data_IF_001827182203
#
_entry.id   IF_001827182203
#
_cell.length_a   1.000
_cell.length_b   1.000
_cell.length_c   1.000
_cell.angle_alpha   90.00
_cell.angle_beta   90.00
_cell.angle_gamma   90.00
#
_symmetry.space_group_name_H-M   'P 1'
#
loop_
_entity.id
_entity.type
_entity.pdbx_description
1 polymer ?
#
# COMPACT_ATOMS: atom_id res chain seq x y z
N UNK A 1 -10.90 25.33 42.65
CA UNK A 1 -10.98 25.53 41.46
C UNK A 1 -10.43 25.33 40.40
N UNK A 2 -9.24 25.63 40.32
CA UNK A 2 -7.80 25.64 39.64
C UNK A 2 -7.34 24.60 39.55
N UNK A 3 -6.88 23.84 40.78
CA UNK A 3 -5.89 23.26 41.19
C UNK A 3 -6.82 21.40 40.59
N UNK A 4 -7.75 21.40 40.86
CA UNK A 4 -8.69 20.16 40.38
C UNK A 4 -8.89 20.20 38.58
N UNK A 5 -9.27 21.12 38.31
CA UNK A 5 -9.00 21.49 36.58
C UNK A 5 -8.08 21.35 35.66
N UNK A 6 -6.66 21.69 36.58
CA UNK A 6 -5.23 21.35 36.50
C UNK A 6 -4.75 20.10 36.32
N UNK A 7 -5.34 19.50 37.69
CA UNK A 7 -4.89 17.98 37.76
C UNK A 7 -5.40 17.10 36.34
N UNK A 8 -6.92 17.80 36.34
CA UNK A 8 -7.82 16.71 35.21
C UNK A 8 -7.30 16.33 34.06
N UNK A 9 -6.75 18.06 33.36
CA UNK A 9 -6.26 17.99 32.22
C UNK A 9 -4.93 17.61 32.16
N UNK A 10 -4.23 17.13 32.67
CA UNK A 10 -2.81 16.83 33.32
C UNK A 10 -2.93 15.12 32.32
N UNK A 11 -4.23 14.99 33.18
CA UNK A 11 -4.30 13.12 33.34
C UNK A 11 -4.86 13.29 31.99
N UNK A 12 -6.02 14.05 31.44
CA UNK A 12 -6.34 13.67 30.34
C UNK A 12 -5.51 13.84 28.90
N UNK A 13 -4.42 14.62 29.13
CA UNK A 13 -3.26 14.87 28.28
C UNK A 13 -2.54 14.14 28.60
N UNK A 14 -1.65 12.87 29.33
CA UNK A 14 -0.95 11.98 29.55
C UNK A 14 -1.68 10.65 29.13
N UNK A 15 -2.97 10.84 29.39
CA UNK A 15 -3.79 9.41 28.60
C UNK A 15 -3.94 9.97 27.65
N UNK A 16 -4.07 10.83 26.77
CA UNK A 16 -4.15 10.98 25.43
C UNK A 16 -2.84 10.45 24.87
N UNK A 17 -1.81 10.60 25.18
CA UNK A 17 -0.17 10.70 24.58
C UNK A 17 0.10 8.81 25.11
N UNK A 18 0.17 8.68 25.83
CA UNK A 18 0.34 7.35 26.46
C UNK A 18 -1.09 6.82 25.05
N UNK A 19 -2.28 6.84 25.02
CA UNK A 19 -2.49 5.99 24.04
C UNK A 19 -1.92 6.34 22.42
N UNK A 20 -1.90 7.58 22.22
CA UNK A 20 -1.08 8.15 21.36
C UNK A 20 0.51 6.96 20.75
N UNK A 21 0.85 6.71 21.70
CA UNK A 21 2.00 6.04 22.19
C UNK A 21 2.08 4.46 21.82
N UNK A 22 1.07 3.81 22.66
CA UNK A 22 1.00 2.21 21.80
C UNK A 22 0.49 2.22 20.98
N UNK A 23 -0.66 3.19 20.23
CA UNK A 23 -1.38 3.15 19.40
C UNK A 23 -0.48 3.29 17.79
N UNK A 24 0.71 4.13 17.91
CA UNK A 24 1.70 4.07 17.44
C UNK A 24 2.27 3.05 16.48
N UNK A 25 2.99 2.47 17.60
CA UNK A 25 3.74 1.52 17.56
C UNK A 25 2.85 0.20 17.08
N UNK A 26 1.22 0.05 17.18
CA UNK A 26 0.53 -1.02 17.02
C UNK A 26 0.63 -0.55 15.75
N UNK A 27 0.22 0.57 14.80
CA UNK A 27 0.34 0.72 13.67
C UNK A 27 1.49 0.17 12.79
N UNK A 28 2.72 0.76 13.18
CA UNK A 28 3.87 0.22 12.61
C UNK A 28 3.93 -0.88 12.31
N UNK A 29 2.89 -2.02 13.46
CA UNK A 29 3.22 -3.25 13.46
C UNK A 29 2.75 -3.79 12.39
N UNK A 30 0.90 -3.27 12.14
CA UNK A 30 0.13 -3.61 11.25
C UNK A 30 0.00 -2.99 9.40
N UNK A 31 0.35 -2.13 9.87
CA UNK A 31 0.32 -1.13 8.65
C UNK A 31 1.40 0.09 8.83
N UNK A 32 2.70 -0.80 8.37
CA UNK A 32 3.88 0.29 8.07
C UNK A 32 3.79 1.79 7.21
N UNK A 33 2.82 1.05 5.92
CA UNK A 33 2.73 2.07 5.24
C UNK A 33 1.50 2.96 5.30
N UNK A 34 0.35 2.65 6.01
CA UNK A 34 -0.79 3.85 6.49
C UNK A 34 -0.46 5.35 7.39
N UNK A 35 0.68 5.32 8.25
CA UNK A 35 1.20 5.99 9.01
C UNK A 35 2.01 6.74 7.65
N UNK A 36 2.68 6.28 7.35
CA UNK A 36 3.47 7.28 6.04
C UNK A 36 2.53 7.90 5.10
N UNK A 37 1.50 7.10 5.05
CA UNK A 37 0.85 7.59 3.81
C UNK A 37 -0.12 9.14 4.12
N UNK A 38 -0.17 9.01 5.49
CA UNK A 38 -1.02 9.93 6.20
C UNK A 38 0.05 11.07 6.56
N UNK A 39 1.03 10.89 6.62
CA UNK A 39 2.39 12.12 7.05
C UNK A 39 3.15 12.30 8.11
N UNK A 40 3.00 11.04 8.62
CA UNK A 40 3.40 11.08 9.96
C UNK A 40 5.12 9.71 10.00
N UNK A 41 6.12 10.17 9.27
CA UNK A 41 6.89 9.47 9.26
C UNK A 41 7.71 9.65 10.54
N UNK A 42 8.00 8.25 11.55
CA UNK A 42 8.77 7.93 12.40
C UNK A 42 8.08 8.79 13.47
N UNK A 43 7.44 9.46 14.22
CA UNK A 43 6.66 10.30 15.16
C UNK A 43 5.38 9.63 15.65
N UNK A 44 5.33 10.34 16.94
CA UNK A 44 4.25 10.21 17.24
C UNK A 44 3.67 11.69 17.36
N UNK A 45 3.36 11.79 16.46
CA UNK A 45 2.64 13.27 16.00
C UNK A 45 1.15 12.30 15.05
N UNK A 46 0.86 10.81 14.97
CA UNK A 46 -0.03 10.38 14.99
C UNK A 46 -0.79 10.76 15.92
N UNK A 47 -1.88 11.32 15.59
CA UNK A 47 -2.81 12.03 16.79
C UNK A 47 -4.05 10.99 17.26
N UNK A 48 -4.32 10.65 17.81
CA UNK A 48 -5.04 9.47 18.46
C UNK A 48 -6.87 9.73 17.35
N UNK A 49 -6.84 10.40 16.58
CA UNK A 49 -8.28 9.95 15.86
C UNK A 49 -7.50 9.32 14.61
N UNK A 50 -6.10 9.89 13.96
CA UNK A 50 -5.39 9.50 12.70
C UNK A 50 -5.61 7.48 13.17
N UNK A 51 -4.96 6.98 14.61
CA UNK A 51 -4.99 6.47 14.74
C UNK A 51 -5.83 5.07 15.04
N UNK A 52 -6.99 5.67 15.93
CA UNK A 52 -8.55 4.86 15.58
C UNK A 52 -8.88 4.83 14.00
N UNK A 53 -8.85 5.81 13.25
CA UNK A 53 -8.71 5.96 11.67
C UNK A 53 -8.13 4.42 11.14
N UNK A 54 -7.12 4.21 11.10
CA UNK A 54 -6.34 3.61 10.49
C UNK A 54 -6.80 1.71 11.30
N UNK A 55 -6.85 1.51 12.52
CA UNK A 55 -6.87 0.83 13.78
C UNK A 55 -8.45 -0.14 12.82
N UNK A 56 -9.49 1.15 12.90
CA UNK A 56 -10.79 0.80 12.80
C UNK A 56 -10.81 -0.01 11.41
N UNK A 57 -10.16 0.24 10.06
CA UNK A 57 -9.70 -0.44 9.17
C UNK A 57 -9.45 -1.86 8.80
N UNK A 58 -8.49 -1.76 9.80
CA UNK A 58 -7.64 -3.35 9.94
C UNK A 58 -8.86 -4.03 10.52
N UNK A 59 -9.81 -3.23 11.84
CA UNK A 59 -10.23 -4.21 12.30
C UNK A 59 -11.73 -5.07 11.44
N UNK A 60 -11.74 -4.49 10.58
CA UNK A 60 -12.86 -4.40 9.51
C UNK A 60 -12.44 -5.61 8.54
N UNK A 61 -11.43 -5.79 8.43
CA UNK A 61 -10.95 -6.88 6.96
C UNK A 61 -11.03 -8.47 8.07
N UNK A 62 -11.56 -9.06 7.45
CA UNK A 62 -11.68 -10.88 8.10
C UNK A 62 -10.62 -11.48 8.08
N UNK A 63 -9.63 -11.02 7.41
CA UNK A 63 -7.91 -11.84 7.69
C UNK A 63 -7.12 -10.59 7.54
N UNK A 64 -7.79 -9.77 8.40
CA UNK A 64 -6.61 -8.46 8.75
C UNK A 64 -5.35 -9.27 10.14
N UNK A 65 -4.30 -8.66 9.82
CA UNK A 65 -2.96 -8.61 11.01
C UNK A 65 -4.01 -8.55 12.96
N UNK A 66 -5.25 -7.93 13.01
CA UNK A 66 -5.70 -8.11 14.09
C UNK A 66 -6.58 -9.58 14.55
N UNK A 67 -7.33 -9.63 13.08
CA UNK A 67 -8.26 -10.75 13.44
C UNK A 67 -7.40 -12.21 13.31
N UNK A 68 -6.13 -12.21 13.53
CA UNK A 68 -5.78 -13.54 13.41
C UNK A 68 -5.04 -13.67 15.10
N UNK A 69 -5.62 -12.27 16.06
CA UNK A 69 -4.77 -12.34 17.12
C UNK A 69 -5.73 -12.44 17.97
N UNK A 70 -6.86 -12.22 17.87
CA UNK A 70 -7.99 -11.57 18.46
C UNK A 70 -8.98 -12.74 18.15
N UNK A 71 -9.97 -13.11 19.07
CA UNK A 71 -11.01 -13.73 18.78
C UNK A 71 -12.64 -12.39 18.25
N UNK A 72 -13.70 -12.87 17.97
CA UNK A 72 -14.58 -11.99 17.82
C UNK A 72 -14.99 -11.31 18.79
N UNK A 73 -15.29 -11.75 19.64
CA UNK A 73 -15.35 -11.44 20.97
C UNK A 73 -15.21 -10.23 21.67
N UNK A 74 -13.55 -10.42 21.68
CA UNK A 74 -12.05 -9.62 21.88
C UNK A 74 -12.04 -7.94 20.70
N UNK A 75 -12.37 -8.75 19.33
CA UNK A 75 -12.40 -7.45 18.20
C UNK A 75 -13.77 -6.65 18.67
N UNK A 76 -14.37 -7.23 19.16
CA UNK A 76 -16.43 -6.40 19.32
C UNK A 76 -15.74 -5.49 20.72
N UNK A 77 -15.22 -5.98 21.39
CA UNK A 77 -14.75 -5.17 23.00
C UNK A 77 -13.50 -4.01 22.43
N UNK A 78 -12.72 -4.14 21.70
CA UNK A 78 -11.93 -3.23 21.06
C UNK A 78 -12.66 -2.25 20.23
N UNK A 79 -13.19 -2.49 19.39
CA UNK A 79 -13.74 -1.31 18.47
C UNK A 79 -14.55 -1.10 19.65
N UNK A 80 -15.12 -1.51 20.58
CA UNK A 80 -15.94 -0.46 21.20
C UNK A 80 -14.92 0.57 22.11
N UNK A 81 -14.35 0.27 22.49
CA UNK A 81 -12.82 0.60 23.37
C UNK A 81 -12.65 2.16 22.79
N UNK A 82 -11.88 1.65 21.51
CA UNK A 82 -11.31 2.66 20.35
C UNK A 82 -12.59 3.79 19.89
N UNK A 83 -14.12 3.51 20.17
CA UNK A 83 -14.47 4.17 19.85
C UNK A 83 -14.95 5.18 21.25
N UNK A 84 -15.12 4.51 22.31
CA UNK A 84 -14.68 5.36 23.70
C UNK A 84 -13.82 6.23 23.64
N UNK A 85 -12.64 6.12 23.67
CA UNK A 85 -11.36 6.68 23.32
C UNK A 85 -11.07 8.32 22.97
N UNK A 86 -12.11 8.30 21.71
CA UNK A 86 -12.46 9.55 21.70
C UNK A 86 -13.08 10.83 22.38
N UNK A 87 -13.52 9.97 23.26
CA UNK A 87 -13.97 11.11 24.34
C UNK A 87 -12.89 11.56 25.05
N UNK A 88 -12.21 10.44 25.63
CA UNK A 88 -11.15 11.20 26.09
C UNK A 88 -10.23 12.41 25.38
N UNK A 89 -10.22 12.19 24.57
CA UNK A 89 -9.16 13.78 23.13
C UNK A 89 -10.56 14.25 23.26
N UNK A 90 -11.61 14.15 22.77
CA UNK A 90 -12.54 15.57 22.97
C UNK A 90 -12.77 16.33 24.30
N UNK A 91 -12.58 15.28 25.85
CA UNK A 91 -12.38 15.92 27.10
C UNK A 91 -11.12 17.12 26.85
N UNK A 92 -10.25 16.35 26.47
CA UNK A 92 -9.08 17.27 26.33
C UNK A 92 -8.97 18.43 26.09
N UNK A 93 -9.49 18.03 24.40
CA UNK A 93 -10.11 19.93 23.56
C UNK A 93 -10.91 20.68 24.43
N UNK A 94 -11.41 19.88 24.46
CA UNK A 94 -13.00 21.12 25.25
C UNK A 94 -12.77 21.63 26.54
N UNK A 95 -11.62 21.12 27.30
CA UNK A 95 -11.15 21.55 29.04
C UNK A 95 -12.78 21.31 29.74
N UNK A 96 -14.11 20.10 29.17
CA UNK A 96 -15.00 20.52 30.06
C UNK A 96 -15.32 18.96 30.75
N UNK A 97 -14.50 18.78 31.48
CA UNK A 97 -15.01 17.82 32.66
C UNK A 97 -15.21 18.15 34.04
N UNK A 98 -16.31 17.89 34.86
CA UNK A 98 -16.41 18.75 35.99
C UNK A 98 -17.25 17.20 36.94
N UNK A 99 -17.14 15.83 36.50
CA UNK A 99 -17.80 14.97 37.07
C UNK A 99 -17.13 13.63 37.11
N UNK A 100 -16.78 13.30 38.41
CA UNK A 100 -15.67 12.42 38.48
C UNK A 100 -16.33 10.76 38.08
N UNK A 101 -17.31 10.89 38.19
CA UNK A 101 -18.30 9.59 38.00
C UNK A 101 -17.69 9.77 36.27
N UNK A 102 -17.60 10.03 35.84
CA UNK A 102 -17.18 9.95 34.25
C UNK A 102 -15.52 10.62 34.00
N UNK A 103 -14.44 11.12 35.09
CA UNK A 103 -13.38 10.79 35.05
C UNK A 103 -13.13 9.56 35.26
N UNK A 104 -13.63 8.42 36.15
CA UNK A 104 -13.83 6.88 36.53
C UNK A 104 -14.11 6.39 34.89
N UNK A 105 -14.99 6.70 33.90
CA UNK A 105 -15.43 5.16 33.32
C UNK A 105 -14.10 5.97 31.86
N UNK A 106 -13.85 6.95 31.85
CA UNK A 106 -12.13 7.43 31.08
C UNK A 106 -11.14 6.65 31.44
N UNK A 107 -10.96 7.21 33.03
CA UNK A 107 -10.02 6.43 33.65
C UNK A 107 -10.03 4.38 32.49
N UNK A 108 -11.08 3.80 33.32
CA UNK A 108 -11.53 2.59 32.89
C UNK A 108 -11.49 2.04 31.69
N UNK A 109 -11.68 3.56 30.56
CA UNK A 109 -11.72 3.00 29.29
C UNK A 109 -10.38 3.25 28.64
N UNK A 110 -9.44 4.07 29.03
CA UNK A 110 -7.86 4.14 28.85
C UNK A 110 -7.14 3.09 29.66
N UNK A 111 -7.46 2.26 30.60
CA UNK A 111 -6.73 1.24 30.95
C UNK A 111 -7.01 -0.24 30.39
N UNK A 112 -8.59 -0.38 29.80
CA UNK A 112 -8.50 -1.68 28.93
C UNK A 112 -8.00 -1.65 27.56
N UNK A 113 -8.18 -0.04 27.16
CA UNK A 113 -7.95 0.26 25.72
C UNK A 113 -6.22 0.15 25.43
N UNK A 114 -4.82 0.65 27.03
CA UNK A 114 -4.11 0.50 26.96
C UNK A 114 -3.45 -1.49 27.08
N UNK A 115 -4.43 -2.24 27.43
CA UNK A 115 -4.25 -3.55 27.93
C UNK A 115 -4.50 -4.00 26.74
N UNK A 116 -5.39 -4.13 25.88
CA UNK A 116 -5.81 -4.45 24.47
C UNK A 116 -4.55 -4.21 23.49
N UNK A 117 -4.10 -2.90 23.55
CA UNK A 117 -3.40 -2.44 22.52
C UNK A 117 -1.72 -3.35 22.96
N UNK A 118 -1.74 -3.46 24.24
CA UNK A 118 -0.37 -4.03 24.19
C UNK A 118 -0.28 -5.76 24.14
N UNK A 119 -1.56 -5.99 24.25
CA UNK A 119 -1.71 -7.23 23.87
C UNK A 119 -1.53 -7.39 22.00
N UNK A 120 -2.49 -6.89 21.77
CA UNK A 120 -2.28 -6.61 20.12
C UNK A 120 -0.37 -6.61 19.37
N UNK A 121 0.05 -5.55 20.61
CA UNK A 121 1.58 -5.27 19.78
C UNK A 121 2.32 -6.44 20.18
N UNK A 122 2.13 -7.16 21.48
CA UNK A 122 2.97 -8.44 21.41
C UNK A 122 2.74 -9.49 20.50
N UNK A 123 1.19 -9.92 19.81
CA UNK A 123 0.84 -10.41 18.98
C UNK A 123 1.40 -10.23 18.18
N UNK A 124 1.41 -9.26 17.17
CA UNK A 124 1.82 -8.43 16.51
C UNK A 124 2.78 -8.69 15.78
N UNK A 125 3.86 -8.38 17.16
CA UNK A 125 5.37 -8.04 17.41
C UNK A 125 6.27 -9.83 16.94
N UNK A 126 5.55 -10.80 17.73
CA UNK A 126 5.33 -12.05 17.89
C UNK A 126 5.31 -12.44 16.08
N UNK A 127 4.25 -12.42 15.68
CA UNK A 127 3.88 -13.08 14.52
C UNK A 127 4.69 -12.72 12.97
N UNK A 128 5.25 -11.44 13.55
CA UNK A 128 6.08 -11.00 12.27
C UNK A 128 7.70 -11.13 12.56
N UNK A 129 7.73 -11.84 13.90
CA UNK A 129 9.38 -12.10 14.24
C UNK A 129 9.97 -10.36 14.40
N UNK A 130 9.15 -9.74 15.20
CA UNK A 130 9.84 -7.73 15.39
C UNK A 130 10.43 -7.95 16.45
N UNK A 131 11.67 -7.76 17.34
CA UNK A 131 11.47 -7.17 18.37
C UNK A 131 11.71 -5.78 19.29
N UNK A 132 11.82 -5.20 18.08
CA UNK A 132 12.06 -3.55 18.40
C UNK A 132 11.39 -2.90 17.75
N UNK A 133 11.23 -1.52 17.83
CA UNK A 133 10.70 -0.28 16.95
C UNK A 133 11.22 0.62 17.08
N UNK A 134 11.46 2.07 15.56
CA UNK A 134 11.83 2.66 16.19
C UNK A 134 10.77 3.91 16.55
N UNK A 135 11.25 4.38 17.66
CA UNK A 135 10.31 5.82 18.46
C UNK A 135 11.01 6.70 18.65
N UNK A 136 9.98 7.88 17.90
CA UNK A 136 10.60 9.42 18.75
C UNK A 136 9.49 10.22 19.33
N UNK A 137 9.97 10.32 20.96
CA UNK A 137 8.90 11.60 21.52
C UNK A 137 8.91 12.48 20.75
N UNK A 138 7.54 13.08 20.53
CA UNK A 138 7.37 13.95 19.45
C UNK A 138 7.90 15.57 20.70
N UNK A 139 8.65 16.60 19.81
CA UNK A 139 9.43 18.23 20.29
C UNK A 139 8.37 18.85 21.42
N UNK A 140 7.23 18.93 21.48
CA UNK A 140 6.76 19.52 22.58
C UNK A 140 6.83 19.19 24.08
N UNK A 141 6.78 18.06 24.17
CA UNK A 141 7.48 17.18 25.61
C UNK A 141 8.89 17.99 26.33
N UNK A 142 9.81 17.76 24.82
CA UNK A 142 11.31 18.42 24.92
C UNK A 142 11.19 20.32 24.81
N UNK A 143 10.83 20.76 25.77
CA UNK A 143 10.69 21.95 26.15
C UNK A 143 12.53 22.70 26.32
N UNK A 144 13.65 22.42 25.49
CA UNK A 144 13.73 23.47 25.09
C UNK A 144 14.70 23.28 24.03
N UNK A 145 14.87 24.39 22.75
CA UNK A 145 16.48 24.25 21.95
C UNK A 145 17.68 24.06 22.53
N UNK A 146 17.92 22.88 21.90
CA UNK A 146 19.59 22.82 21.77
C UNK A 146 19.67 22.07 20.96
N UNK A 147 20.71 23.08 20.24
CA UNK A 147 21.82 22.97 18.66
C UNK A 147 22.22 21.55 18.12
N UNK A 148 21.45 20.42 19.12
CA UNK A 148 22.12 19.37 18.97
C UNK A 148 21.09 18.33 17.80
N UNK A 149 21.55 18.29 16.21
CA UNK A 149 20.87 17.94 15.33
C UNK A 149 20.32 16.55 15.29
N UNK A 150 19.53 16.29 16.03
CA UNK A 150 18.77 15.25 15.28
C UNK A 150 17.47 14.90 16.59
N UNK A 151 16.10 14.97 15.73
CA UNK A 151 15.16 13.89 16.55
C UNK A 151 15.70 12.64 17.43
N UNK A 152 15.62 12.43 18.72
CA UNK A 152 15.64 11.35 19.41
C UNK A 152 15.11 10.31 18.89
N UNK A 153 15.72 9.40 18.31
CA UNK A 153 15.45 8.18 17.96
C UNK A 153 15.82 6.88 19.26
N UNK A 154 14.43 6.01 19.48
CA UNK A 154 14.71 5.21 20.84
C UNK A 154 14.27 3.77 20.00
N UNK A 155 14.62 2.82 20.23
CA UNK A 155 14.51 1.24 20.04
C UNK A 155 13.38 0.89 21.16
N UNK A 156 12.22 0.84 20.82
CA UNK A 156 11.51 0.42 21.69
C UNK A 156 11.37 -1.25 21.89
N UNK A 157 11.55 -1.70 22.74
CA UNK A 157 11.76 -2.98 22.67
C UNK A 157 10.30 -3.60 23.43
N UNK A 158 9.51 -5.20 22.48
CA UNK A 158 8.77 -5.10 22.35
C UNK A 158 8.02 -5.96 23.17
N UNK A 159 9.04 -6.72 23.98
CA UNK A 159 8.77 -7.98 24.56
C UNK A 159 9.52 -8.14 26.04
N UNK A 160 10.12 -7.21 26.40
CA UNK A 160 11.05 -7.15 27.37
C UNK A 160 10.43 -6.73 28.84
N UNK A 161 9.30 -5.47 28.89
CA UNK A 161 9.09 -5.00 29.75
C UNK A 161 7.35 -4.28 29.25
N UNK A 162 6.79 -3.76 30.12
CA UNK A 162 5.49 -3.09 29.26
C UNK A 162 5.75 -1.68 29.03
N UNK A 163 5.16 -1.44 27.78
CA UNK A 163 5.37 -0.75 27.01
C UNK A 163 5.47 1.42 27.53
N UNK A 164 3.99 1.31 28.59
CA UNK A 164 4.01 2.57 29.20
C UNK A 164 5.17 2.80 30.33
N UNK A 165 5.84 1.85 30.61
CA UNK A 165 6.97 1.98 31.73
C UNK A 165 7.72 2.12 30.95
N UNK A 166 8.42 1.63 29.35
CA UNK A 166 9.40 2.02 29.22
C UNK A 166 9.31 3.02 28.71
N UNK A 167 8.16 3.89 28.09
CA UNK A 167 7.86 4.90 27.82
C UNK A 167 8.64 6.65 28.66
N UNK A 168 7.48 5.61 29.66
CA UNK A 168 8.01 7.18 31.25
C UNK A 168 9.16 6.50 31.64
N UNK A 169 10.10 5.84 31.48
CA UNK A 169 11.89 5.97 31.83
C UNK A 169 12.43 6.87 30.85
N UNK A 170 12.15 6.97 29.43
CA UNK A 170 12.99 7.17 28.49
C UNK A 170 12.14 8.96 28.50
N UNK A 171 11.46 9.26 28.60
CA UNK A 171 10.42 10.34 28.99
C UNK A 171 11.69 11.26 29.90
N UNK A 172 11.43 10.49 31.70
CA UNK A 172 12.38 11.04 32.13
C UNK A 172 13.65 11.35 31.93
N UNK A 173 14.21 10.00 31.71
CA UNK A 173 16.11 10.16 31.61
C UNK A 173 15.95 11.33 30.45
N UNK A 174 15.62 11.53 29.85
CA UNK A 174 15.55 13.14 29.09
C UNK A 174 15.81 14.20 29.76
N UNK A 175 14.35 14.44 30.31
CA UNK A 175 13.81 15.80 30.96
C UNK A 175 15.46 15.94 32.11
N UNK A 176 15.65 14.74 32.57
CA UNK A 176 17.03 14.45 33.35
C UNK A 176 18.47 15.15 32.89
N UNK A 177 18.74 14.66 31.63
CA UNK A 177 19.93 15.44 30.78
C UNK A 177 19.63 16.47 30.29
N UNK A 178 18.41 17.09 29.89
CA UNK A 178 17.90 18.53 29.80
C UNK A 178 17.96 19.55 30.72
N UNK A 179 18.00 18.60 32.03
CA UNK A 179 17.97 19.59 33.26
C UNK A 179 19.43 19.93 33.41
N UNK A 180 20.33 18.95 33.59
CA UNK A 180 21.61 19.50 33.25
C UNK A 180 22.32 20.10 32.50
N UNK A 181 21.82 20.40 30.98
CA UNK A 181 21.89 21.11 29.92
C UNK A 181 21.60 22.49 30.55
N UNK A 182 20.73 23.06 31.01
CA UNK A 182 19.97 24.01 31.26
C UNK A 182 20.32 24.67 32.58
N UNK A 183 21.04 24.19 33.42
CA UNK A 183 21.74 25.21 34.32
C UNK A 183 23.42 26.01 33.65
N UNK A 184 22.36 26.41 32.82
CA UNK A 184 23.49 28.05 32.66
C UNK A 184 22.42 29.05 31.89
N UNK A 185 22.22 30.06 32.69
CA UNK A 185 22.35 31.51 32.56
C UNK A 185 21.34 32.05 33.69
N UNK A 186 21.47 33.35 34.39
CA UNK A 186 20.51 34.03 35.03
C UNK A 186 20.12 34.81 34.43
N UNK A 187 19.13 34.89 33.81
CA UNK A 187 17.70 36.26 32.98
C UNK A 187 18.49 37.37 32.73
N UNK A 188 19.79 37.95 32.10
CA UNK A 188 20.14 39.14 32.15
C UNK A 188 18.61 40.18 31.67
N UNK A 189 18.46 41.01 31.84
CA UNK A 189 17.15 41.80 31.02
C UNK A 189 17.54 42.59 29.64
N UNK A 190 17.29 41.99 29.04
CA UNK A 190 17.30 42.31 27.36
C UNK A 190 17.63 43.58 26.77
N UNK A 191 18.41 43.78 26.53
CA UNK A 191 19.23 45.24 25.59
C UNK A 191 18.43 45.05 24.15
N UNK A 192 18.57 46.20 23.72
CA UNK A 192 17.68 46.54 22.28
C UNK A 192 18.14 46.04 21.21
N UNK A 193 19.68 45.61 21.41
CA UNK A 193 20.44 44.79 20.76
C UNK A 193 20.19 43.28 20.58
N UNK A 194 19.51 42.78 21.90
CA UNK A 194 19.17 41.23 21.89
C UNK A 194 17.89 41.13 21.25
N UNK A 195 17.19 42.82 20.75
CA UNK A 195 15.80 42.10 20.41
C UNK A 195 15.99 42.67 18.84
N UNK A 196 16.69 42.96 18.25
CA UNK A 196 16.99 42.81 16.95
C UNK A 196 17.45 41.25 16.66
N UNK A 197 18.65 41.06 17.40
CA UNK A 197 19.00 39.60 17.07
C UNK A 197 18.07 38.63 16.63
N UNK A 198 16.64 38.72 18.32
CA UNK A 198 15.83 37.94 18.22
C UNK A 198 15.06 37.66 16.81
N UNK A 199 14.74 39.23 16.58
CA UNK A 199 14.14 39.58 15.49
C UNK A 199 14.74 39.02 14.04
N UNK A 200 15.75 38.79 13.70
CA UNK A 200 16.24 38.10 12.79
C UNK A 200 17.00 36.60 12.34
N UNK A 201 17.20 36.44 13.74
CA UNK A 201 16.76 34.60 14.34
C UNK A 201 15.61 34.38 13.72
N UNK A 202 14.53 34.79 14.14
CA UNK A 202 12.95 34.74 13.91
C UNK A 202 12.63 34.44 12.44
N UNK A 203 13.31 35.84 11.88
CA UNK A 203 13.26 35.88 10.19
C UNK A 203 13.90 34.36 9.71
N UNK A 204 15.08 34.36 10.04
CA UNK A 204 16.10 32.97 9.44
C UNK A 204 15.35 31.97 9.90
N UNK A 205 14.47 31.71 10.78
CA UNK A 205 13.95 30.40 11.18
C UNK A 205 12.40 30.12 10.18
N UNK A 206 12.03 31.27 10.24
CA UNK A 206 11.02 31.07 8.99
C UNK A 206 10.93 30.52 7.50
N UNK A 207 12.42 31.28 6.96
CA UNK A 207 12.80 31.05 5.87
C UNK A 207 13.37 29.66 5.99
N UNK A 208 14.24 29.17 7.02
CA UNK A 208 14.35 27.34 7.01
C UNK A 208 13.28 26.56 7.29
N UNK A 209 12.37 26.91 7.65
CA UNK A 209 10.67 26.46 7.50
C UNK A 209 10.36 26.40 6.47
N UNK A 210 10.39 27.37 5.49
CA UNK A 210 9.79 27.40 4.26
C UNK A 210 10.77 26.41 3.30
N UNK A 211 12.19 26.71 3.73
CA UNK A 211 13.25 25.65 2.83
C UNK A 211 12.85 23.96 2.83
N UNK A 212 12.58 24.05 3.93
CA UNK A 212 12.44 22.48 4.49
C UNK A 212 10.79 21.92 4.33
N UNK A 213 9.90 22.71 3.92
CA UNK A 213 8.72 22.61 3.47
C UNK A 213 9.21 22.15 2.00
N UNK A 214 10.15 23.03 1.20
CA UNK A 214 10.00 22.90 -0.50
C UNK A 214 11.05 22.12 -0.86
N UNK A 215 12.06 21.41 0.33
CA UNK A 215 12.66 20.12 0.35
C UNK A 215 12.11 19.20 0.63
N UNK A 216 10.91 18.69 1.34
CA UNK A 216 9.60 18.06 1.54
C UNK A 216 9.11 17.33 0.35
N UNK A 217 8.65 18.72 -0.33
CA UNK A 217 7.87 18.43 -1.49
C UNK A 217 8.48 17.48 -2.72
N UNK A 218 10.14 18.15 -2.94
CA UNK A 218 10.69 18.00 -4.11
C UNK A 218 11.19 16.11 -3.46
N UNK A 219 11.16 16.01 -2.64
CA UNK A 219 11.82 14.43 -1.52
C UNK A 219 10.53 13.68 -2.07
N UNK A 220 9.50 14.21 -1.96
CA UNK A 220 7.94 13.43 -2.22
C UNK A 220 7.68 13.12 -3.38
N UNK A 221 8.06 14.03 -4.25
CA UNK A 221 8.45 14.28 -5.82
C UNK A 221 9.01 13.10 -6.56
N UNK A 222 10.03 13.03 -6.39
CA UNK A 222 11.37 12.73 -6.45
C UNK A 222 11.14 11.02 -6.74
N UNK A 223 10.77 11.00 -5.39
CA UNK A 223 9.82 9.20 -4.10
C UNK A 223 8.55 8.67 -5.40
N UNK A 224 7.94 9.76 -6.23
CA UNK A 224 6.87 9.26 -6.86
C UNK A 224 7.20 8.98 -7.83
N UNK A 225 8.10 9.99 -8.52
CA UNK A 225 8.62 9.52 -9.78
C UNK A 225 9.43 8.49 -10.20
N UNK A 226 9.98 7.68 -9.20
CA UNK A 226 10.75 6.59 -8.82
C UNK A 226 9.62 5.67 -8.92
N UNK A 227 8.70 5.97 -8.16
CA UNK A 227 7.85 4.39 -8.33
C UNK A 227 6.87 4.11 -9.78
N UNK A 228 6.78 5.68 -9.98
CA UNK A 228 6.09 5.48 -11.36
C UNK A 228 7.19 4.85 -12.65
N UNK A 229 8.13 4.96 -12.47
CA UNK A 229 9.18 4.09 -13.17
C UNK A 229 9.07 2.77 -13.18
N UNK A 230 9.35 2.56 -11.68
CA UNK A 230 9.34 0.82 -11.56
C UNK A 230 8.25 0.23 -12.31
N UNK A 231 6.81 0.91 -11.62
CA UNK A 231 5.79 0.48 -12.54
C UNK A 231 5.50 0.19 -13.89
N UNK A 232 6.26 1.26 -14.86
CA UNK A 232 6.38 1.03 -15.62
C UNK A 232 7.09 0.58 -16.13
N UNK A 233 8.32 0.08 -16.10
CA UNK A 233 9.59 -1.20 -15.78
C UNK A 233 8.72 -2.23 -16.06
N UNK A 234 7.88 -2.48 -14.92
CA UNK A 234 6.96 -3.62 -14.71
C UNK A 234 6.01 -3.80 -15.66
N UNK A 235 5.58 -2.64 -16.10
CA UNK A 235 4.66 -3.38 -17.54
C UNK A 235 5.16 -3.36 -18.75
N UNK A 236 6.18 -2.89 -18.91
CA UNK A 236 7.02 -2.84 -20.15
C UNK A 236 7.63 -4.33 -20.62
N UNK A 237 7.99 -5.02 -18.74
CA UNK A 237 8.49 -6.53 -18.70
C UNK A 237 7.30 -7.25 -19.08
N UNK A 238 6.01 -7.00 -18.63
CA UNK A 238 4.87 -7.82 -18.66
C UNK A 238 4.12 -7.85 -20.20
N UNK A 239 4.67 -6.50 -20.62
CA UNK A 239 4.11 -6.53 -22.15
C UNK A 239 5.17 -7.55 -23.30
N UNK A 240 6.54 -7.12 -22.85
CA UNK A 240 7.51 -8.00 -23.49
C UNK A 240 7.18 -9.51 -23.24
N UNK A 241 6.87 -10.20 -22.34
CA UNK A 241 6.47 -11.51 -21.68
C UNK A 241 5.57 -12.18 -22.22
N UNK A 242 4.25 -11.18 -22.36
CA UNK A 242 3.11 -11.86 -23.30
C UNK A 242 3.27 -11.80 -25.04
N UNK A 243 4.00 -10.69 -25.58
CA UNK A 243 4.86 -10.97 -26.98
C UNK A 243 5.70 -11.98 -27.18
N UNK A 244 6.18 -12.25 -26.28
CA UNK A 244 7.11 -13.38 -26.08
C UNK A 244 6.25 -14.84 -26.18
N UNK A 245 5.07 -15.23 -25.41
CA UNK A 245 4.16 -16.38 -25.37
C UNK A 245 3.45 -15.91 -26.90
N UNK A 246 3.30 -14.88 -27.43
CA UNK A 246 1.98 -14.72 -28.70
C UNK A 246 3.24 -15.59 -29.91
N UNK A 247 4.55 -15.19 -29.94
CA UNK A 247 5.42 -15.80 -30.90
C UNK A 247 5.55 -16.74 -30.85
N UNK A 248 5.30 -17.49 -29.64
CA UNK A 248 5.84 -18.73 -29.55
C UNK A 248 4.75 -20.22 -29.75
N UNK A 249 3.13 -19.39 -29.95
CA UNK A 249 2.11 -19.79 -29.90
C UNK A 249 1.97 -19.88 -31.81
N UNK A 250 2.29 -19.05 -31.94
CA UNK A 250 2.20 -18.61 -33.46
C UNK A 250 3.42 -19.52 -34.38
N UNK A 251 4.58 -20.08 -33.52
CA UNK A 251 5.41 -21.08 -34.46
C UNK A 251 4.94 -22.42 -34.10
N UNK A 252 4.50 -22.77 -32.77
CA UNK A 252 3.30 -23.92 -32.94
C UNK A 252 2.75 -24.30 -33.77
N UNK A 253 1.64 -22.72 -34.07
CA UNK A 253 0.91 -22.85 -35.20
C UNK A 253 1.51 -22.68 -36.66
N UNK A 254 2.59 -22.58 -37.03
CA UNK A 254 3.38 -22.75 -38.04
C UNK A 254 3.54 -24.41 -38.60
N UNK A 255 4.44 -25.22 -37.18
CA UNK A 255 4.54 -26.14 -37.22
C UNK A 255 3.35 -27.02 -37.72
N UNK A 256 2.13 -26.96 -37.24
CA UNK A 256 0.92 -27.63 -36.71
C UNK A 256 0.50 -27.50 -38.66
N UNK A 257 0.55 -26.13 -39.12
CA UNK A 257 0.55 -26.04 -40.40
C UNK A 257 0.69 -27.02 -41.32
N UNK A 258 2.48 -27.17 -41.41
CA UNK A 258 3.03 -27.45 -41.90
C UNK A 258 3.03 -28.61 -41.86
N UNK A 259 2.74 -29.73 -40.22
CA UNK A 259 2.32 -31.09 -40.66
C UNK A 259 0.89 -31.07 -41.46
N UNK A 260 -0.09 -30.87 -41.19
CA UNK A 260 -1.47 -31.18 -41.22
C UNK A 260 -0.86 -31.00 -43.48
N UNK A 261 -0.41 -29.63 -43.90
CA UNK A 261 0.05 -29.65 -45.47
C UNK A 261 0.78 -31.29 -45.48
N UNK A 262 1.54 -31.42 -45.18
CA UNK A 262 2.70 -32.82 -45.17
C UNK A 262 1.62 -33.84 -45.28
N UNK A 263 0.93 -34.12 -44.33
CA UNK A 263 -0.15 -35.27 -43.96
C UNK A 263 -0.84 -35.08 -44.96
N UNK A 264 -1.70 -33.85 -45.38
CA UNK A 264 -2.64 -33.97 -46.89
C UNK A 264 -1.52 -34.39 -47.71
N UNK A 265 -0.49 -33.74 -48.16
CA UNK A 265 -0.09 -34.02 -49.34
C UNK A 265 0.35 -35.63 -49.67
N UNK A 266 0.82 -36.40 -48.29
CA UNK A 266 0.72 -38.21 -48.08
C UNK A 266 -0.63 -38.69 -48.70
N UNK A 267 -1.65 -37.98 -48.28
CA UNK A 267 -3.17 -39.16 -48.51
C UNK A 267 -3.15 -38.98 -49.61
N UNK A 268 -2.97 -37.30 -50.31
CA UNK A 268 -3.05 -36.84 -51.80
C UNK A 268 -2.05 -37.80 -52.75
N UNK A 269 -1.01 -38.28 -52.24
CA UNK A 269 -0.54 -38.90 -53.05
C UNK A 269 -0.37 -40.59 -53.25
N UNK A 270 -0.98 -41.08 -51.97
CA UNK A 270 -1.51 -42.83 -51.79
C UNK A 270 -3.26 -42.50 -52.28
N UNK A 271 -3.83 -41.47 -52.41
CA UNK A 271 -5.02 -41.53 -53.64
C UNK A 271 -5.17 -41.60 -55.16
N UNK A 272 -4.13 -40.85 -55.27
CA UNK A 272 -3.63 -40.66 -56.49
C UNK A 272 -2.46 -41.67 -57.09
N UNK A 273 -2.21 -42.61 -56.87
CA UNK A 273 -1.34 -43.72 -57.89
C UNK A 273 -2.50 -44.46 -58.42
N UNK A 274 -2.55 -43.47 -60.30
CA UNK A 274 -3.90 -44.52 -60.66
C UNK A 274 -2.39 -45.81 -61.44
N UNK A 275 -2.83 -47.12 -61.23
CA UNK A 275 -2.23 -47.92 -61.96
C UNK A 275 -2.42 -47.69 -63.00
N UNK A 276 -1.58 -47.85 -64.39
CA UNK A 276 -1.62 -48.75 -66.03
C UNK A 276 -2.87 -48.65 -66.49
N UNK A 277 -3.19 -50.01 -65.58
CA UNK A 277 -4.59 -50.47 -65.98
C UNK A 277 -5.56 -49.52 -65.57
N UNK A 278 -5.60 -48.96 -64.36
CA UNK A 278 -6.79 -47.94 -64.15
C UNK A 278 -6.97 -47.04 -65.24
N UNK A 279 -5.75 -46.22 -65.57
CA UNK A 279 -5.51 -45.39 -67.04
C UNK A 279 -6.13 -46.15 -68.18
N UNK A 280 -5.92 -47.18 -68.57
CA UNK A 280 -6.48 -47.71 -69.36
C UNK A 280 -7.16 -47.91 -69.82
N UNK A 281 -8.17 -48.64 -68.77
CA UNK A 281 -9.66 -48.67 -68.38
C UNK A 281 -10.43 -47.30 -68.22
N UNK A 282 -9.69 -46.11 -68.18
CA UNK A 282 -10.45 -44.59 -68.14
C UNK A 282 -10.36 -44.26 -69.55
N UNK A 283 -9.11 -44.52 -70.37
CA UNK A 283 -9.07 -44.35 -71.61
C UNK A 283 -10.37 -45.24 -72.51
N UNK A 284 -10.03 -46.56 -72.61
CA UNK A 284 -10.86 -47.22 -73.07
C UNK A 284 -12.59 -46.85 -73.11
N UNK A 285 -13.15 -46.65 -71.18
CA UNK A 285 -14.22 -46.02 -71.15
C UNK A 285 -14.84 -44.50 -71.86
N UNK A 286 -13.54 -43.81 -71.98
CA UNK A 286 -13.47 -42.50 -72.74
C UNK A 286 -14.12 -42.79 -74.49
N UNK A 287 -13.02 -43.52 -74.93
CA UNK A 287 -13.32 -44.42 -76.24
C UNK A 287 -14.49 -44.64 -76.29
N UNK A 288 -15.48 -45.26 -75.79
CA UNK A 288 -16.49 -46.94 -75.93
C UNK A 288 -17.26 -45.96 -75.43
N UNK A 289 -17.24 -44.87 -75.22
CA UNK A 289 -18.51 -44.48 -74.45
C UNK A 289 -19.23 -43.43 -75.61
N UNK A 290 -20.84 -43.78 -75.99
CA UNK A 290 -21.10 -43.00 -76.53
C UNK A 290 -21.67 -41.48 -76.54
N UNK A 291 -21.07 -41.40 -75.30
CA UNK A 291 -21.04 -40.05 -75.09
C UNK A 291 -20.61 -38.74 -75.94
N UNK A 292 -19.51 -39.34 -76.09
CA UNK A 292 -18.67 -38.49 -77.11
C UNK A 292 -20.02 -37.74 -78.68
N UNK A 293 -20.32 -38.44 -79.08
CA UNK A 293 -21.64 -38.43 -80.09
C UNK A 293 -22.74 -37.68 -79.57
N UNK A 294 -22.88 -37.72 -78.57
CA UNK A 294 -24.07 -36.91 -78.25
C UNK A 294 -23.48 -35.23 -77.65
N UNK A 295 -22.15 -34.86 -76.94
CA UNK A 295 -21.39 -33.88 -77.03
C UNK A 295 -20.93 -33.40 -78.34
N UNK A 296 -21.00 -34.06 -79.83
CA UNK A 296 -20.51 -33.56 -80.76
C UNK A 296 -22.06 -33.24 -81.84
N UNK A 297 -22.68 -34.41 -81.08
CA UNK A 297 -24.17 -33.96 -81.67
C UNK A 297 -24.79 -32.43 -80.90
N UNK A 298 -24.55 -32.16 -79.73
CA UNK A 298 -25.08 -30.58 -79.06
C UNK A 298 -24.10 -29.80 -79.52
N UNK A 299 -22.46 -29.88 -80.11
CA UNK A 299 -22.06 -28.91 -81.05
C UNK A 299 -21.99 -28.79 -82.31
N UNK A 300 -22.71 -29.89 -82.59
CA UNK A 300 -22.99 -29.44 -84.27
C UNK A 300 -24.55 -28.74 -84.00
N UNK A 301 -25.35 -29.06 -83.34
CA UNK A 301 -26.81 -28.19 -83.24
C UNK A 301 -26.20 -26.65 -82.88
N UNK A 302 -25.35 -26.48 -82.13
CA UNK A 302 -24.61 -25.35 -81.74
C UNK A 302 -24.45 -24.50 -82.69
N UNK A 303 -23.21 -25.15 -83.34
CA UNK A 303 -22.78 -24.39 -84.31
C UNK A 303 -23.80 -23.62 -85.52
N UNK A 304 -24.43 -24.85 -85.79
CA UNK A 304 -25.62 -25.02 -87.03
C UNK A 304 -26.46 -23.74 -86.54
N UNK A 305 -26.89 -23.48 -85.25
CA UNK A 305 -27.94 -22.58 -85.00
C UNK A 305 -26.89 -21.35 -84.41
N UNK A 306 -26.15 -21.34 -84.65
CA UNK A 306 -24.87 -19.77 -84.19
C UNK A 306 -24.54 -19.14 -85.93
N UNK A 307 -24.45 -20.35 -87.09
CA UNK A 307 -24.08 -20.18 -87.69
C UNK A 307 -26.03 -19.62 -88.93
N UNK A 308 -27.14 -19.39 -88.60
CA UNK A 308 -28.23 -19.21 -88.89
C UNK A 308 -28.34 -17.56 -88.47
N UNK A 309 -27.85 -17.78 -86.94
CA UNK A 309 -28.15 -15.84 -86.76
C UNK A 309 -26.85 -14.98 -86.83
N UNK A 310 -26.50 -15.83 -87.92
CA UNK A 310 -25.49 -15.02 -88.51
C UNK A 310 -25.05 -14.24 -89.73
N UNK A 311 -26.44 -14.80 -90.46
CA UNK A 311 -27.39 -14.24 -91.76
C UNK A 311 -28.65 -14.47 -91.94
N UNK A 312 -29.24 -13.72 -90.80
CA UNK A 312 -30.42 -13.02 -90.33
C UNK A 312 -30.22 -11.73 -90.25
#
# INVERSE_FOLDING_TARGET
MSETYFETHARLTTWTDELEFLGYILCELIDEEGLNTTGYPFHQAADLLAIIKILRRQLKKPDGCLAGMMNEDELKVFRRLLNKSKNIRNYMAHHNIRNNDRLNDLENTKEMLSDMLEFAIRGAASDRGIYQISWSPYRHICKTYVETKRPLTVMVPLNTEPLLSFRDRVLRDHDIDQRRVLDRHPKRKSTEETRRKQEDDYKSALIRKQQRKERGLAIRSNHQAKKLNKIEQRFIKSQELGYARLNQVKEQMREEQEIFYRQRAEILKETFHPTVEKLFFITILALSSPLWLTVVFIYNIYCRTRGRFRRA
#
